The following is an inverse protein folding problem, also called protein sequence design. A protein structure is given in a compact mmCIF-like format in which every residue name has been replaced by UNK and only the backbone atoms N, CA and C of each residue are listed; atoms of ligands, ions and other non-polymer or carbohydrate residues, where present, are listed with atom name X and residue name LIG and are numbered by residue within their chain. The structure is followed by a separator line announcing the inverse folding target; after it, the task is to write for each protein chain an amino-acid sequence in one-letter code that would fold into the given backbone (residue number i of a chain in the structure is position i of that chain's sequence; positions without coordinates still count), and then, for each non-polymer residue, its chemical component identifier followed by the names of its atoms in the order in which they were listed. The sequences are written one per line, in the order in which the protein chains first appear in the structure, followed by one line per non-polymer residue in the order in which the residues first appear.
data_IF_099551649805
#
_entry.id   IF_099551649805
#
_cell.length_a   1.000
_cell.length_b   1.000
_cell.length_c   1.000
_cell.angle_alpha   90.00
_cell.angle_beta   90.00
_cell.angle_gamma   90.00
#
_symmetry.space_group_name_H-M   'P 1'
#
loop_
_entity.id
_entity.type
_entity.pdbx_description
1 polymer ?
#
# COMPACT_ATOMS: atom_id res chain seq x y z
N UNK A 1 -9.80 -15.36 22.19
CA UNK A 1 -8.81 -13.90 21.73
C UNK A 1 -9.97 -13.53 20.78
N UNK A 2 -10.99 -12.18 20.83
CA UNK A 2 -11.36 -11.34 19.35
C UNK A 2 -9.97 -10.92 19.03
N UNK A 3 -10.15 -11.36 17.54
CA UNK A 3 -9.17 -10.20 16.70
C UNK A 3 -9.31 -8.95 16.57
N UNK A 4 -8.71 -8.23 17.51
CA UNK A 4 -8.73 -7.18 17.45
C UNK A 4 -8.66 -6.39 15.86
N UNK A 5 -9.73 -6.06 15.27
CA UNK A 5 -9.92 -5.70 13.57
C UNK A 5 -9.83 -3.94 14.13
N UNK A 6 -8.97 -3.06 13.18
CA UNK A 6 -9.33 -1.55 13.45
C UNK A 6 -10.72 -1.25 12.93
N UNK A 7 -11.75 -0.42 13.05
CA UNK A 7 -12.79 0.40 13.02
C UNK A 7 -12.90 0.77 11.74
N UNK A 8 -13.68 0.71 11.36
CA UNK A 8 -14.83 1.02 9.21
C UNK A 8 -13.88 2.36 9.19
N UNK A 9 -13.90 3.34 10.23
CA UNK A 9 -13.22 4.73 10.06
C UNK A 9 -11.71 4.35 10.11
N UNK A 10 -11.42 3.72 10.60
CA UNK A 10 -9.95 4.18 10.85
C UNK A 10 -9.21 2.95 9.55
N UNK A 11 -9.87 2.09 9.17
CA UNK A 11 -9.43 1.47 7.58
C UNK A 11 -9.84 2.40 6.39
N UNK A 12 -10.80 3.29 6.56
CA UNK A 12 -10.65 4.16 5.72
C UNK A 12 -9.21 5.19 5.37
N UNK A 13 -9.34 5.40 6.68
CA UNK A 13 -8.09 6.51 7.04
C UNK A 13 -6.53 6.21 6.67
N UNK A 14 -6.77 4.51 7.02
CA UNK A 14 -5.65 3.85 6.34
C UNK A 14 -5.60 3.77 4.79
N UNK A 15 -6.39 3.26 4.13
CA UNK A 15 -6.43 3.10 2.93
C UNK A 15 -6.38 4.59 1.75
N UNK A 16 -6.84 5.19 2.64
CA UNK A 16 -6.94 6.73 1.81
C UNK A 16 -5.43 7.14 1.80
N UNK A 17 -4.44 7.24 3.37
CA UNK A 17 -3.23 7.17 3.08
C UNK A 17 -2.49 6.35 2.57
N UNK A 18 -2.25 5.32 2.24
CA UNK A 18 -1.68 4.30 1.05
C UNK A 18 -1.96 4.38 -0.28
N UNK A 19 -3.19 5.25 -0.46
CA UNK A 19 -3.51 5.53 -1.89
C UNK A 19 -2.85 6.82 -2.56
N UNK A 20 -2.58 7.98 -1.19
CA UNK A 20 -1.82 9.35 -1.29
C UNK A 20 -0.62 8.79 -1.68
N UNK A 21 -0.06 8.32 -0.96
CA UNK A 21 1.35 7.72 -0.61
C UNK A 21 2.17 6.79 -2.47
N UNK A 22 0.71 6.33 -2.74
CA UNK A 22 1.15 5.23 -3.86
C UNK A 22 0.86 6.18 -5.17
N UNK A 23 0.01 7.16 -5.07
CA UNK A 23 -0.49 7.97 -6.48
C UNK A 23 0.94 9.01 -6.28
N UNK A 24 1.97 9.23 -5.31
CA UNK A 24 3.01 10.19 -5.21
C UNK A 24 4.24 9.28 -6.13
N UNK A 25 3.90 7.96 -5.70
CA UNK A 25 4.97 7.19 -6.02
C UNK A 25 5.03 6.93 -7.53
N UNK A 26 3.63 6.79 -8.29
CA UNK A 26 3.37 6.49 -9.77
C UNK A 26 3.79 7.38 -10.60
N UNK A 27 3.41 9.11 -9.77
CA UNK A 27 3.50 10.27 -10.99
C UNK A 27 4.67 10.83 -10.81
N UNK A 28 5.64 10.28 -9.82
CA UNK A 28 7.10 10.55 -9.35
C UNK A 28 7.81 10.55 -10.47
N UNK A 29 8.75 11.78 -10.87
CA UNK A 29 9.72 11.37 -11.85
C UNK A 29 11.17 12.53 -11.43
N UNK A 30 12.11 11.84 -11.26
CA UNK A 30 12.82 10.51 -11.37
C UNK A 30 11.86 9.65 -10.12
N UNK A 31 10.80 8.34 -10.32
CA UNK A 31 10.58 7.61 -8.75
C UNK A 31 11.04 7.65 -8.12
N UNK A 32 10.11 8.07 -6.62
CA UNK A 32 10.74 8.13 -5.83
C UNK A 32 10.74 6.91 -4.79
N UNK A 33 12.22 6.09 -4.67
CA UNK A 33 12.32 4.84 -4.28
C UNK A 33 12.13 4.83 -3.01
N UNK A 34 12.60 5.83 -2.22
CA UNK A 34 12.61 6.57 -0.78
C UNK A 34 11.37 5.98 -0.32
N UNK A 35 10.27 6.61 -0.81
CA UNK A 35 8.79 6.54 -0.19
C UNK A 35 8.31 5.33 -0.83
N UNK A 36 8.68 4.70 -1.84
CA UNK A 36 8.23 3.34 -2.04
C UNK A 36 8.97 2.05 -1.18
N UNK A 37 10.09 2.19 -0.91
CA UNK A 37 10.29 1.81 0.54
C UNK A 37 9.72 1.64 1.71
N UNK A 38 9.38 3.09 2.08
CA UNK A 38 8.59 3.21 3.24
C UNK A 38 7.23 2.78 3.28
N UNK A 39 6.84 2.80 2.03
CA UNK A 39 5.39 2.39 1.71
C UNK A 39 5.28 1.17 2.04
N UNK A 40 6.12 0.18 1.55
CA UNK A 40 6.41 -1.47 1.23
C UNK A 40 6.76 -1.72 2.57
N UNK A 41 7.86 -0.88 3.44
CA UNK A 41 7.60 -1.40 4.81
C UNK A 41 6.59 -1.33 5.95
N UNK A 42 6.00 0.18 6.09
CA UNK A 42 4.58 -0.04 6.50
C UNK A 42 3.73 -0.56 6.69
N UNK A 43 3.52 -0.90 5.18
CA UNK A 43 2.23 -2.13 4.73
C UNK A 43 2.33 -3.66 5.22
N UNK A 44 3.91 -4.03 4.90
CA UNK A 44 4.20 -5.09 5.41
C UNK A 44 3.84 -5.56 6.99
N UNK A 45 3.90 -4.70 7.88
CA UNK A 45 4.06 -4.23 9.02
C UNK A 45 2.30 -4.04 9.38
N UNK A 46 1.76 -3.17 9.25
CA UNK A 46 0.86 -3.08 9.77
C UNK A 46 -0.64 -3.08 9.16
N UNK A 47 -0.57 -4.06 7.93
CA UNK A 47 -2.18 -3.86 7.15
C UNK A 47 -2.88 -4.93 7.51
N UNK A 48 -2.11 -6.53 8.13
CA UNK A 48 -3.11 -6.70 9.29
C UNK A 48 -4.06 -6.22 10.39
N UNK A 49 -3.22 -5.47 11.16
CA UNK A 49 -4.24 -4.86 12.27
C UNK A 49 -5.21 -3.66 11.47
N UNK A 50 -5.27 -3.74 10.31
CA UNK A 50 -6.27 -3.15 9.99
C UNK A 50 -7.23 -3.94 8.85
N UNK A 51 -6.92 -5.18 9.12
CA UNK A 51 -8.01 -5.89 8.14
C UNK A 51 -7.33 -6.12 6.61
N UNK A 52 -6.62 -6.39 6.14
CA UNK A 52 -6.30 -6.13 4.81
C UNK A 52 -4.91 -7.14 4.95
N UNK A 53 -4.57 -8.23 4.77
CA UNK A 53 -3.55 -9.08 5.29
C UNK A 53 -2.84 -9.47 3.94
N UNK A 54 -3.90 -9.42 3.15
CA UNK A 54 -3.63 -9.19 1.47
C UNK A 54 -2.62 -8.68 0.68
N UNK A 55 -2.37 -7.30 1.28
CA UNK A 55 -1.67 -6.21 1.14
C UNK A 55 -0.14 -6.53 1.28
N UNK A 56 0.04 -7.70 2.35
CA UNK A 56 1.05 -7.77 2.64
C UNK A 56 2.46 -8.08 1.89
N UNK A 57 1.65 -8.97 0.97
CA UNK A 57 2.93 -9.78 0.08
C UNK A 57 3.03 -8.32 -1.04
N UNK A 58 2.24 -7.81 -1.77
CA UNK A 58 2.37 -6.85 -2.36
C UNK A 58 3.13 -5.53 -1.87
N UNK A 59 2.94 -5.24 -0.71
CA UNK A 59 4.09 -4.36 0.44
C UNK A 59 5.58 -4.90 0.64
N UNK A 60 6.04 -5.88 0.63
CA UNK A 60 7.32 -6.60 0.67
C UNK A 60 7.85 -6.50 -1.01
N UNK A 61 6.98 -7.13 -1.64
CA UNK A 61 7.56 -6.96 -3.12
C UNK A 61 7.87 -5.66 -3.74
N UNK A 62 7.20 -4.25 -3.06
CA UNK A 62 7.08 -3.50 -3.63
C UNK A 62 8.54 -2.32 -2.98
N UNK A 63 8.91 -2.87 -2.11
CA UNK A 63 9.70 -2.52 -0.67
C UNK A 63 11.04 -3.17 -1.52
N UNK A 64 11.40 -4.47 -2.24
CA UNK A 64 12.37 -4.88 -2.82
C UNK A 64 12.53 -4.49 -3.88
N UNK A 65 11.35 -3.65 -4.79
CA UNK A 65 12.10 -3.35 -5.84
C UNK A 65 12.05 -2.01 -5.85
N UNK A 66 11.80 -1.63 -5.08
CA UNK A 66 12.10 -0.12 -4.69
C UNK A 66 14.02 -0.09 -4.05
N UNK A 67 14.28 -1.27 -2.84
CA UNK A 67 15.88 -1.06 -2.52
C UNK A 67 16.28 -1.54 -4.23
N UNK A 68 16.39 -2.64 -5.38
CA UNK A 68 16.84 -2.67 -6.26
C UNK A 68 17.12 -1.57 -7.22
N UNK A 69 16.34 -0.39 -6.83
CA UNK A 69 15.97 0.72 -7.74
C UNK A 69 15.47 0.29 -9.27
N UNK A 70 14.26 -0.53 -9.16
CA UNK A 70 13.62 -1.36 -10.78
C UNK A 70 12.50 -0.04 -10.72
N UNK A 71 13.04 0.99 -11.02
CA UNK A 71 11.86 1.78 -11.78
C UNK A 71 10.01 1.31 -12.92
N UNK A 72 10.78 0.14 -13.39
CA UNK A 72 9.55 -0.65 -14.27
C UNK A 72 8.53 -1.24 -13.41
N UNK A 73 9.22 -1.95 -12.57
CA UNK A 73 8.61 -2.95 -11.60
C UNK A 73 7.54 -1.72 -10.65
N UNK A 74 8.75 -1.01 -10.14
CA UNK A 74 8.05 0.29 -8.64
C UNK A 74 6.61 0.53 -9.44
N UNK A 75 6.76 1.01 -10.63
CA UNK A 75 5.65 1.50 -11.33
C UNK A 75 4.65 0.65 -11.55
N UNK A 76 4.69 -0.50 -12.38
CA UNK A 76 3.86 -1.88 -12.79
C UNK A 76 3.14 -2.05 -11.17
N UNK A 77 3.96 -2.21 -10.46
CA UNK A 77 2.97 -2.98 -9.02
C UNK A 77 2.61 -1.55 -8.15
N UNK A 78 3.13 -0.78 -7.81
CA UNK A 78 2.20 0.33 -7.30
C UNK A 78 1.20 0.43 -8.22
N UNK A 79 0.93 0.84 -9.23
CA UNK A 79 -0.69 0.88 -10.07
C UNK A 79 -1.46 -0.24 -9.85
N UNK A 80 -1.05 -1.74 -9.87
CA UNK A 80 -1.62 -2.67 -9.14
C UNK A 80 -2.03 -2.52 -7.84
N UNK A 81 -1.33 -2.26 -7.10
CA UNK A 81 -1.55 -1.77 -5.79
C UNK A 81 -2.70 -0.75 -5.47
N UNK A 82 -2.40 0.11 -6.16
CA UNK A 82 -3.67 1.67 -6.35
C UNK A 82 -5.22 0.87 -6.53
N UNK A 83 -5.23 -0.14 -7.45
CA UNK A 83 -6.39 -0.53 -7.92
C UNK A 83 -6.88 -1.52 -7.01
N UNK A 84 -6.02 -2.14 -6.03
CA UNK A 84 -6.58 -3.08 -4.83
C UNK A 84 -7.20 -2.19 -4.10
N UNK A 85 -6.41 -1.37 -3.57
CA UNK A 85 -6.47 -0.45 -2.34
C UNK A 85 -7.90 0.64 -2.75
N UNK A 86 -8.19 1.01 -4.09
CA UNK A 86 -9.57 1.96 -4.58
C UNK A 86 -10.73 0.68 -4.22
N UNK A 87 -10.72 -1.20 -4.63
CA UNK A 87 -11.53 -1.69 -4.66
C UNK A 87 -11.94 -1.88 -3.45
N UNK A 88 -10.83 -2.33 -2.12
CA UNK A 88 -11.20 -2.38 -0.73
C UNK A 88 -11.74 -1.04 -0.21
N UNK A 89 -11.59 0.25 -0.45
CA UNK A 89 -12.45 1.22 -0.28
C UNK A 89 -13.56 1.47 -0.38
N UNK A 90 -13.91 0.84 -1.82
CA UNK A 90 -15.57 0.80 -1.86
C UNK A 90 -15.78 -0.13 -1.40
N UNK A 91 -15.39 -1.40 -0.96
CA UNK A 91 -16.03 -2.50 0.19
C UNK A 91 -16.19 -1.58 1.70
N UNK A 92 -15.04 -1.44 2.29
CA UNK A 92 -14.87 -0.61 3.70
C UNK A 92 -16.11 0.88 3.57
N UNK A 93 -16.17 1.67 2.38
CA UNK A 93 -16.89 2.60 2.48
C UNK A 93 -17.93 2.82 1.17
N UNK A 94 -19.29 1.80 1.52
CA UNK A 94 -20.12 1.72 -0.03
C UNK A 94 -20.86 2.86 -0.20
#
# INVERSE_FOLDING_TARGET
MEEFTASPAAQVRYLVRRIDELARIEISEPVDFELAKKWGHQVKGNAESFGFPELTASGIELEKFAEAKDTVKVRLLSHQILNSLRKLMKEVAP
#
